data_IF_331194449790
#
_entry.id   IF_331194449790
#
_cell.length_a   1.000
_cell.length_b   1.000
_cell.length_c   1.000
_cell.angle_alpha   90.00
_cell.angle_beta   90.00
_cell.angle_gamma   90.00
#
_symmetry.space_group_name_H-M   'P 1'
#
loop_
_entity.id
_entity.type
_entity.pdbx_description
1 polymer ?
#
# COMPACT_ATOMS: atom_id res chain seq x y z
N UNK A 1 17.27 10.44 14.39
CA UNK A 1 15.45 10.45 14.09
C UNK A 1 14.60 9.28 13.82
N UNK A 2 13.60 9.34 14.61
CA UNK A 2 12.99 7.89 14.43
C UNK A 2 12.25 7.26 13.76
N UNK A 3 11.93 6.57 12.94
CA UNK A 3 11.66 5.85 11.66
C UNK A 3 9.72 6.19 11.69
N UNK A 4 9.35 6.77 11.46
CA UNK A 4 7.78 6.45 11.36
C UNK A 4 7.08 5.19 11.20
N UNK A 5 6.33 4.99 11.25
CA UNK A 5 5.40 3.31 11.19
C UNK A 5 4.33 3.91 10.34
N UNK A 6 4.03 3.33 9.50
CA UNK A 6 2.80 3.92 8.35
C UNK A 6 2.28 2.26 8.01
N UNK A 7 0.99 2.75 7.87
CA UNK A 7 0.16 1.38 6.94
C UNK A 7 0.44 1.85 5.61
N UNK A 8 0.46 0.20 5.40
CA UNK A 8 1.11 -0.05 3.64
C UNK A 8 0.04 -0.91 3.11
N UNK A 9 -0.51 -1.14 1.93
CA UNK A 9 -1.13 -2.50 1.31
C UNK A 9 -0.41 -3.17 0.77
N UNK A 10 0.00 -4.52 1.07
CA UNK A 10 0.74 -5.55 0.37
C UNK A 10 0.60 -5.53 -0.88
N UNK A 11 1.17 -5.75 -1.74
CA UNK A 11 0.69 -5.94 -3.13
C UNK A 11 1.43 -7.02 -4.13
N UNK A 12 2.32 -7.83 -3.17
CA UNK A 12 2.98 -9.33 -3.44
C UNK A 12 2.97 -9.63 -2.83
N UNK A 13 2.90 -11.46 -2.90
CA UNK A 13 3.03 -12.42 -2.29
C UNK A 13 4.54 -11.80 -1.34
N UNK A 14 4.76 -13.21 0.22
CA UNK A 14 5.68 -12.95 0.69
C UNK A 14 7.04 -13.30 -0.38
N UNK A 15 7.81 -13.45 -0.34
CA UNK A 15 8.67 -13.82 -1.10
C UNK A 15 9.10 -15.25 -0.52
N UNK A 16 9.80 -16.38 -1.44
CA UNK A 16 10.20 -17.46 -1.55
C UNK A 16 11.56 -17.57 -1.38
N UNK A 17 12.30 -19.04 -0.25
CA UNK A 17 13.44 -19.03 -0.07
C UNK A 17 14.65 -18.28 -1.26
N UNK A 18 14.10 -18.72 -2.41
CA UNK A 18 14.99 -18.55 -3.47
C UNK A 18 15.00 -16.87 -4.20
N UNK A 19 14.07 -16.26 -3.85
CA UNK A 19 13.96 -14.60 -3.76
C UNK A 19 14.46 -13.86 -3.32
N UNK A 20 14.50 -12.79 -3.56
CA UNK A 20 15.02 -11.25 -2.57
C UNK A 20 13.63 -11.04 -1.69
N UNK A 21 14.40 -10.94 -0.46
CA UNK A 21 13.18 -10.64 0.68
C UNK A 21 12.74 -9.36 0.64
N UNK A 22 12.32 -9.12 -0.56
CA UNK A 22 11.39 -7.82 -0.73
C UNK A 22 10.15 -8.52 -0.93
N UNK A 23 9.11 -6.98 -0.68
CA UNK A 23 7.40 -7.09 -0.95
C UNK A 23 7.09 -5.75 -1.32
N UNK A 24 6.59 -5.56 -1.73
CA UNK A 24 6.17 -4.50 -3.20
C UNK A 24 5.20 -3.96 -2.04
N UNK A 25 5.13 -2.81 -1.94
CA UNK A 25 4.10 -2.15 -1.31
C UNK A 25 3.31 -0.41 -1.45
N UNK A 26 2.13 -0.45 -0.76
CA UNK A 26 1.25 0.60 -1.26
C UNK A 26 1.08 1.56 0.05
N UNK A 27 1.89 2.83 0.09
CA UNK A 27 1.79 3.39 1.16
C UNK A 27 0.50 4.28 1.33
N UNK A 28 0.23 3.97 2.99
CA UNK A 28 -1.07 5.20 3.25
C UNK A 28 -0.86 6.17 3.63
N UNK A 29 -1.28 7.33 3.58
CA UNK A 29 -1.27 8.56 3.60
C UNK A 29 -2.09 9.41 4.70
N UNK A 30 -1.80 10.16 5.52
CA UNK A 30 -2.60 11.57 6.12
C UNK A 30 -2.28 12.45 5.21
N UNK A 31 -0.94 12.83 4.71
CA UNK A 31 -0.63 14.17 3.93
C UNK A 31 -1.42 14.02 2.58
N UNK A 32 -2.87 14.49 2.41
CA UNK A 32 -3.65 14.41 1.25
C UNK A 32 -2.90 15.24 0.55
N UNK A 33 -2.45 15.60 -1.12
CA UNK A 33 -2.04 16.57 -1.89
C UNK A 33 -3.06 17.21 -2.88
N UNK A 34 -4.17 16.52 -2.80
CA UNK A 34 -6.03 16.13 -3.95
C UNK A 34 -4.96 15.82 -5.31
N UNK A 35 -4.28 14.66 -5.71
CA UNK A 35 -3.99 14.47 -7.15
C UNK A 35 -4.95 13.33 -7.36
N UNK A 36 -4.94 12.94 -8.30
CA UNK A 36 -5.86 11.58 -9.11
C UNK A 36 -5.20 10.16 -8.50
N UNK A 37 -3.83 10.62 -7.45
CA UNK A 37 -3.19 9.30 -7.56
C UNK A 37 -3.44 8.78 -6.09
N UNK A 38 -3.99 9.74 -5.36
CA UNK A 38 -4.49 9.41 -4.07
C UNK A 38 -6.16 8.15 -4.18
N UNK A 39 -6.18 7.44 -3.53
CA UNK A 39 -7.16 6.44 -3.39
C UNK A 39 -7.51 6.41 -1.60
N UNK A 40 -8.59 6.98 -1.33
CA UNK A 40 -9.15 6.94 -0.14
C UNK A 40 -10.23 5.58 0.11
N UNK A 41 -9.86 4.45 0.96
CA UNK A 41 -10.63 3.25 1.43
C UNK A 41 -10.31 3.48 2.48
N UNK A 42 -11.96 4.23 3.26
CA UNK A 42 -11.95 4.17 4.42
C UNK A 42 -11.95 2.78 5.28
N UNK A 43 -11.61 2.69 6.40
CA UNK A 43 -11.45 1.21 7.12
C UNK A 43 -10.93 1.41 9.12
N UNK A 44 -11.91 0.79 9.81
CA UNK A 44 -11.42 1.33 10.95
C UNK A 44 -10.22 1.12 11.76
N UNK A 45 -9.61 0.90 10.96
CA UNK A 45 -7.81 0.79 11.03
C UNK A 45 -6.98 1.42 10.89
N UNK A 46 -7.18 2.43 9.84
CA UNK A 46 -7.21 3.40 8.92
C UNK A 46 -7.33 4.39 9.86
N UNK A 47 -6.74 5.59 9.95
CA UNK A 47 -6.88 6.68 9.95
C UNK A 47 -7.18 7.48 8.59
N UNK A 48 -8.19 8.62 8.83
CA UNK A 48 -8.03 9.47 7.52
C UNK A 48 -7.53 9.77 6.46
N UNK A 49 -7.15 9.47 5.20
CA UNK A 49 -6.24 9.58 4.28
C UNK A 49 -6.61 8.86 3.01
N UNK A 50 -5.15 8.59 2.66
CA UNK A 50 -5.41 7.63 1.21
C UNK A 50 -4.23 7.06 1.08
N UNK A 51 -4.33 5.84 0.16
CA UNK A 51 -3.18 5.22 -0.66
C UNK A 51 -2.83 6.01 -1.95
N UNK A 52 -1.45 5.75 -1.78
CA UNK A 52 -0.82 6.79 -2.40
C UNK A 52 0.07 6.20 -3.95
N UNK A 53 -0.14 6.47 -4.69
CA UNK A 53 -0.03 5.67 -6.12
C UNK A 53 1.36 5.63 -6.89
N UNK A 54 2.06 7.07 -6.44
CA UNK A 54 2.81 7.35 -6.70
C UNK A 54 4.40 7.29 -5.69
N UNK A 55 4.08 6.41 -4.85
CA UNK A 55 4.98 5.94 -3.78
C UNK A 55 5.16 4.41 -3.88
N UNK A 56 4.20 3.59 -4.79
CA UNK A 56 4.99 2.47 -5.00
C UNK A 56 6.09 2.11 -4.43
N UNK A 57 6.23 1.05 -3.69
CA UNK A 57 8.06 0.40 -3.50
C UNK A 57 8.22 -0.72 -3.09
N UNK A 58 9.21 -1.00 -3.31
CA UNK A 58 9.57 -2.63 -2.23
C UNK A 58 10.76 -2.26 -1.47
N UNK A 59 9.90 -3.08 -0.37
CA UNK A 59 10.90 -3.02 0.84
C UNK A 59 11.33 -4.77 1.59
N UNK A 60 12.09 -4.09 2.19
CA UNK A 60 12.48 -5.37 3.15
C UNK A 60 11.42 -5.77 3.91
N UNK A 61 11.34 -7.24 3.81
CA UNK A 61 10.24 -8.01 4.52
C UNK A 61 10.60 -7.62 5.99
N UNK A 62 11.57 -7.57 6.18
CA UNK A 62 12.20 -7.29 7.87
C UNK A 62 11.37 -6.25 8.32
N UNK A 63 11.40 -4.93 7.65
CA UNK A 63 11.01 -3.89 7.97
C UNK A 63 8.87 -3.76 8.35
N UNK A 64 8.12 -4.63 8.06
CA UNK A 64 6.90 -5.02 8.23
C UNK A 64 6.83 -5.07 9.50
N UNK A 65 6.04 -4.89 10.49
CA UNK A 65 5.84 -4.79 12.22
C UNK A 65 4.28 -5.95 12.33
N UNK A 66 3.17 -5.09 11.72
CA UNK A 66 2.10 -6.68 11.94
C UNK A 66 0.91 -6.18 11.01
N UNK A 67 0.15 -7.05 10.96
CA UNK A 67 -1.12 -6.86 9.92
C UNK A 67 -2.29 -5.94 10.89
N UNK A 68 -2.91 -5.17 9.72
CA UNK A 68 -3.96 -4.18 10.59
C UNK A 68 -5.49 -4.41 10.60
N UNK A 69 -5.11 -5.17 9.19
CA UNK A 69 -6.45 -5.58 8.46
C UNK A 69 -6.33 -6.44 7.34
N UNK A 70 -7.15 -6.12 6.81
CA UNK A 70 -7.80 -6.66 5.52
C UNK A 70 -8.80 -6.22 4.67
N UNK A 71 -8.61 -5.93 3.32
CA UNK A 71 -9.49 -5.14 2.08
C UNK A 71 -10.51 -6.27 1.91
N UNK A 72 -11.45 -5.57 1.47
CA UNK A 72 -12.30 -6.92 0.83
C UNK A 72 -11.88 -6.59 -0.95
N UNK A 73 -13.13 -7.46 -0.97
CA UNK A 73 -12.82 -7.93 -2.66
C UNK A 73 -12.86 -6.47 -3.44
N UNK A 74 -14.09 -5.53 -3.10
CA UNK A 74 -14.34 -4.54 -4.10
C UNK A 74 -13.68 -3.46 -3.62
N UNK A 75 -12.95 -3.43 -2.30
CA UNK A 75 -11.86 -2.25 -1.93
C UNK A 75 -10.15 -2.88 -3.35
N UNK A 76 -10.52 -4.33 -3.28
CA UNK A 76 -9.16 -4.38 -4.05
C UNK A 76 -9.64 -4.30 -5.84
N UNK A 77 -10.74 -4.24 -6.11
CA UNK A 77 -11.02 -3.51 -7.55
C UNK A 77 -10.69 -2.34 -7.94
N UNK A 78 -10.90 -1.68 -6.85
CA UNK A 78 -10.75 0.09 -6.62
C UNK A 78 -8.88 -0.02 -7.03
N UNK A 79 -8.42 -0.45 -6.09
CA UNK A 79 -6.74 -0.43 -6.11
C UNK A 79 -6.47 -1.28 -7.64
N UNK A 80 -6.96 -2.39 -8.28
CA UNK A 80 -6.41 -2.40 -9.97
C UNK A 80 -6.96 -1.64 -10.48
N UNK A 81 -7.90 -1.12 -10.42
CA UNK A 81 -8.21 -0.17 -11.16
C UNK A 81 -7.52 1.25 -11.30
N UNK A 82 -7.11 1.51 -10.38
CA UNK A 82 -6.06 2.57 -9.75
C UNK A 82 -4.50 1.92 -10.48
N UNK A 83 -4.42 0.99 -10.58
CA UNK A 83 -2.90 0.80 -10.60
C UNK A 83 -2.96 0.62 -12.22
N UNK A 84 -4.00 0.17 -12.82
CA UNK A 84 -3.97 0.09 -14.26
C UNK A 84 -3.85 1.46 -15.02
N UNK A 85 -4.58 2.65 -14.29
CA UNK A 85 -4.43 3.62 -14.60
C UNK A 85 -2.78 4.45 -14.04
N UNK A 86 -2.24 4.37 -13.31
CA UNK A 86 -0.86 4.45 -13.03
C UNK A 86 -0.28 3.63 -13.96
N UNK A 87 0.05 2.29 -14.49
CA UNK A 87 0.49 1.49 -14.89
C UNK A 87 -0.18 0.90 -16.36
N UNK A 88 -0.28 1.63 -17.75
CA UNK A 88 -1.11 1.57 -18.62
C UNK A 88 0.10 0.99 -19.25
N UNK A 89 0.31 -0.90 -19.05
CA UNK A 89 0.98 -1.47 -19.29
C UNK A 89 0.24 -2.14 -20.54
#
# INVERSE_FOLDING_TARGET
MAAKVRPCLLLTDFPADDELALITVLPHTTSLRGNRWELSIPKPFLKEGAFHFQQIQSVSVARLVRKLGTLTQNDWHQVQDKFRERFPL
#
